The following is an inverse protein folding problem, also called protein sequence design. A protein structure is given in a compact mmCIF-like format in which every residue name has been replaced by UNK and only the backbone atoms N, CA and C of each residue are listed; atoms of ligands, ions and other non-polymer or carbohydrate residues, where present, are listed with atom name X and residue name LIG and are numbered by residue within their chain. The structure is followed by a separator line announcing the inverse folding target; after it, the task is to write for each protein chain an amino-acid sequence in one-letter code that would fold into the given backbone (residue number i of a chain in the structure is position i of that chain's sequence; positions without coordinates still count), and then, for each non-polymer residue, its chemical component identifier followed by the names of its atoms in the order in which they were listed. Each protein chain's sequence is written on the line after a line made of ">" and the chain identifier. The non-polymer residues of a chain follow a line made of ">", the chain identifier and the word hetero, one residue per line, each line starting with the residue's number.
data_IF_813231663271
#
_entry.id   IF_813231663271
#
_cell.length_a   1.000
_cell.length_b   1.000
_cell.length_c   1.000
_cell.angle_alpha   90.00
_cell.angle_beta   90.00
_cell.angle_gamma   90.00
#
_symmetry.space_group_name_H-M   'P 1'
#
loop_
_entity.id
_entity.type
_entity.pdbx_description
1 polymer ?
#
# COMPACT_ATOMS: atom_id res chain seq x y z
N UNK A 1 -16.58 -3.93 68.50
CA UNK A 1 -17.62 -3.21 67.49
C UNK A 1 -16.55 -1.89 67.24
N UNK A 2 -16.50 -2.21 65.05
CA UNK A 2 -16.83 -3.02 64.42
C UNK A 2 -15.90 -3.16 63.06
N UNK A 3 -15.11 -3.50 62.56
CA UNK A 3 -15.50 -4.70 61.69
C UNK A 3 -15.40 -4.60 60.35
N UNK A 4 -14.18 -4.78 60.00
CA UNK A 4 -13.73 -4.55 58.26
C UNK A 4 -14.05 -3.40 57.02
N UNK A 5 -13.17 -3.31 56.21
CA UNK A 5 -12.81 -4.62 55.58
C UNK A 5 -12.10 -3.45 54.12
N UNK A 6 -10.94 -4.45 53.49
CA UNK A 6 -10.27 -4.31 52.61
C UNK A 6 -10.72 -3.72 50.81
N UNK A 7 -10.38 -2.72 50.40
CA UNK A 7 -10.74 -2.00 49.42
C UNK A 7 -9.02 -2.38 48.13
N UNK A 8 -8.73 -3.13 47.78
CA UNK A 8 -8.23 -3.98 46.31
C UNK A 8 -7.94 -2.43 45.66
N UNK A 9 -6.07 -2.52 45.30
CA UNK A 9 -5.62 -2.36 44.18
C UNK A 9 -6.09 -1.89 43.05
N UNK A 10 -5.39 -0.29 43.08
CA UNK A 10 -6.20 0.68 41.61
C UNK A 10 -5.13 0.26 40.71
N UNK A 11 -5.75 -0.64 39.73
CA UNK A 11 -5.76 -0.96 38.21
C UNK A 11 -7.38 -0.40 37.93
N UNK A 12 -6.68 1.08 36.95
CA UNK A 12 -7.20 1.76 36.07
C UNK A 12 -6.69 1.77 34.90
N UNK A 13 -6.39 0.54 34.60
CA UNK A 13 -6.62 0.82 32.90
C UNK A 13 -7.61 1.46 31.92
N UNK A 14 -6.86 2.57 32.05
CA UNK A 14 -7.61 3.42 30.95
C UNK A 14 -7.97 3.14 29.52
N UNK A 15 -8.95 2.08 29.19
CA UNK A 15 -9.80 2.04 28.11
C UNK A 15 -9.78 3.08 27.16
N UNK A 16 -9.14 3.88 26.46
CA UNK A 16 -9.56 4.45 25.07
C UNK A 16 -10.14 4.03 24.53
N UNK A 17 -11.46 3.87 24.34
CA UNK A 17 -12.71 3.17 23.37
C UNK A 17 -12.43 4.15 22.56
N UNK A 18 -12.03 3.43 21.21
CA UNK A 18 -11.71 4.48 20.08
C UNK A 18 -13.24 4.94 19.40
N UNK A 19 -13.22 6.32 19.14
CA UNK A 19 -14.86 6.99 18.86
C UNK A 19 -15.42 6.00 17.82
N UNK A 20 -16.79 5.47 17.71
CA UNK A 20 -17.73 5.22 17.50
C UNK A 20 -17.80 5.19 15.56
N UNK A 21 -16.77 5.78 14.76
CA UNK A 21 -16.77 6.62 13.54
C UNK A 21 -15.89 5.93 12.36
N UNK A 22 -15.03 5.13 12.66
CA UNK A 22 -13.90 4.60 12.32
C UNK A 22 -14.10 2.53 11.64
N UNK A 23 -15.46 2.65 11.73
CA UNK A 23 -15.63 1.36 11.43
C UNK A 23 -15.69 1.17 9.59
N UNK A 24 -14.42 1.13 9.36
CA UNK A 24 -13.84 1.45 7.81
C UNK A 24 -14.43 0.13 7.01
N UNK A 25 -15.61 0.72 6.65
CA UNK A 25 -16.43 -0.82 5.63
C UNK A 25 -15.47 -1.38 4.78
N UNK A 26 -15.28 -1.79 4.91
CA UNK A 26 -14.17 -3.60 4.08
C UNK A 26 -14.90 -3.15 2.55
N UNK A 27 -14.09 -2.61 1.48
CA UNK A 27 -14.68 -2.47 0.22
C UNK A 27 -14.75 -3.31 -0.18
N UNK A 28 -15.65 -3.79 -1.49
CA UNK A 28 -15.22 -4.54 -2.87
C UNK A 28 -13.64 -4.75 -2.92
N UNK A 29 -13.29 -4.29 -3.28
CA UNK A 29 -11.78 -4.04 -3.97
C UNK A 29 -10.73 -4.45 -2.70
N UNK A 30 -10.80 -4.40 -1.24
CA UNK A 30 -9.89 -4.90 -0.26
C UNK A 30 -10.23 -6.28 0.00
N UNK A 31 -12.09 -6.59 -0.10
CA UNK A 31 -12.11 -8.30 0.21
C UNK A 31 -11.62 -9.32 -0.77
N UNK A 32 -11.14 -8.73 -2.13
CA UNK A 32 -10.84 -9.19 -3.14
C UNK A 32 -9.15 -9.09 -2.81
N UNK A 33 -7.81 -8.43 -2.84
CA UNK A 33 -6.82 -8.18 -2.24
C UNK A 33 -6.58 -8.99 -1.18
N UNK A 34 -7.58 -9.06 -0.23
CA UNK A 34 -7.31 -10.09 1.09
C UNK A 34 -7.49 -11.70 0.17
N UNK A 35 -8.31 -12.23 -0.56
CA UNK A 35 -8.29 -13.45 -1.32
C UNK A 35 -7.15 -13.71 -1.98
N UNK A 36 -6.96 -12.43 -2.52
CA UNK A 36 -5.66 -13.06 -3.55
C UNK A 36 -4.31 -13.07 -2.64
N UNK A 37 -4.57 -12.02 -1.20
CA UNK A 37 -3.25 -12.35 -0.71
C UNK A 37 -2.84 -13.90 -0.04
N UNK A 38 -4.23 -14.62 0.20
CA UNK A 38 -4.35 -15.84 0.88
C UNK A 38 -3.87 -16.57 -0.73
N UNK A 39 -4.51 -16.43 -1.96
CA UNK A 39 -4.29 -17.33 -2.40
C UNK A 39 -2.71 -17.24 -2.80
N UNK A 40 -1.74 -16.45 -2.97
CA UNK A 40 -0.37 -15.81 -3.34
C UNK A 40 0.49 -16.33 -1.49
N UNK A 41 -0.37 -17.01 -0.64
CA UNK A 41 0.55 -17.45 0.89
C UNK A 41 1.23 -16.27 1.16
N UNK A 42 0.41 -15.16 0.88
CA UNK A 42 0.80 -13.56 1.60
C UNK A 42 -0.26 -14.15 3.29
N UNK A 43 0.66 -13.56 4.12
CA UNK A 43 -0.10 -13.49 5.82
C UNK A 43 0.49 -12.10 6.64
N UNK A 44 -0.26 -11.86 7.35
CA UNK A 44 0.16 -10.89 7.91
C UNK A 44 -0.61 -10.87 9.40
N UNK A 45 0.37 -10.06 10.48
CA UNK A 45 0.18 -10.23 12.02
C UNK A 45 -1.63 -9.41 12.29
N UNK A 46 -2.37 -10.27 12.69
CA UNK A 46 -3.83 -9.84 13.33
C UNK A 46 -3.84 -8.05 14.46
N UNK A 47 -2.17 -7.94 14.39
CA UNK A 47 -2.33 -6.84 14.88
C UNK A 47 -2.36 -5.49 13.86
N UNK A 48 -1.78 -5.92 12.29
CA UNK A 48 -2.32 -5.35 11.12
C UNK A 48 -3.73 -5.23 10.84
N UNK A 49 -4.51 -4.07 10.24
CA UNK A 49 -5.53 -3.82 9.30
C UNK A 49 -5.23 -3.11 8.29
N UNK A 50 -5.43 -3.31 7.11
CA UNK A 50 -5.75 -3.07 5.99
C UNK A 50 -6.92 -2.02 5.85
N UNK A 51 -6.68 -0.83 5.29
CA UNK A 51 -7.78 0.09 5.37
C UNK A 51 -7.45 0.55 3.40
N UNK A 52 -9.04 0.69 3.36
CA UNK A 52 -9.02 1.33 1.96
C UNK A 52 -9.80 2.73 1.89
N UNK A 53 -8.69 4.12 1.79
CA UNK A 53 -9.52 5.21 1.70
C UNK A 53 -10.45 5.23 0.52
N UNK A 54 -11.88 5.89 0.58
CA UNK A 54 -12.79 5.38 -0.13
C UNK A 54 -12.81 6.89 -1.18
N UNK A 55 -12.97 6.95 -2.29
CA UNK A 55 -12.54 8.05 -3.18
C UNK A 55 -13.44 9.52 -2.61
N UNK A 56 -13.95 9.88 -1.14
CA UNK A 56 -14.19 10.91 -0.95
C UNK A 56 -12.80 11.61 -0.08
N UNK A 57 -11.76 10.48 -0.07
CA UNK A 57 -10.33 11.12 1.09
C UNK A 57 -9.64 11.57 -0.15
N UNK A 58 -9.02 12.84 -0.58
CA UNK A 58 -8.13 13.08 -1.29
C UNK A 58 -6.67 11.61 -1.73
N UNK A 59 -6.78 11.33 -0.77
CA UNK A 59 -5.59 10.22 -0.50
C UNK A 59 -6.25 8.54 -1.22
N UNK A 60 -6.15 8.41 -2.46
CA UNK A 60 -6.90 7.15 -3.05
C UNK A 60 -5.86 5.66 -2.36
N UNK A 61 -6.00 4.81 -2.04
CA UNK A 61 -4.79 3.81 -1.70
C UNK A 61 -5.45 3.05 -0.52
N UNK A 62 -4.50 1.85 -0.33
CA UNK A 62 -4.56 1.27 0.55
C UNK A 62 -3.74 1.40 1.66
N UNK A 63 -3.83 1.99 2.98
CA UNK A 63 -3.31 2.20 4.35
C UNK A 63 -3.13 0.85 5.50
N UNK A 64 -1.81 0.80 6.04
CA UNK A 64 -1.99 0.00 6.99
C UNK A 64 -1.78 0.20 8.27
N UNK A 65 -2.92 0.42 9.04
CA UNK A 65 -2.68 0.54 10.75
C UNK A 65 -2.94 -0.56 11.81
N UNK A 66 -2.16 -0.24 12.53
CA UNK A 66 -2.03 -1.14 13.91
C UNK A 66 -3.29 -1.04 15.03
N UNK A 67 -3.56 -1.98 15.31
CA UNK A 67 -4.65 -2.08 16.10
C UNK A 67 -4.09 -2.30 17.65
N UNK A 68 -2.94 -2.43 17.98
CA UNK A 68 -2.86 -2.36 19.08
C UNK A 68 -1.07 -2.01 18.83
N UNK A 69 -0.20 -2.07 20.26
CA UNK A 69 1.13 -1.53 20.36
C UNK A 69 2.01 -3.10 19.51
N UNK A 70 3.15 -2.74 18.98
CA UNK A 70 4.10 -3.72 17.96
C UNK A 70 5.58 -3.24 18.29
N UNK A 71 6.26 -3.94 18.69
CA UNK A 71 7.39 -4.00 19.41
C UNK A 71 8.30 -4.26 18.73
N UNK A 72 9.85 -3.79 18.69
CA UNK A 72 10.81 -4.62 18.09
C UNK A 72 10.57 -5.99 17.93
N UNK A 73 10.91 -6.82 16.23
CA UNK A 73 11.28 -7.86 16.03
C UNK A 73 10.06 -8.56 16.22
N UNK A 74 8.84 -8.16 16.42
CA UNK A 74 7.66 -8.07 15.91
C UNK A 74 7.13 -8.25 14.31
N UNK A 75 6.59 -10.21 14.36
CA UNK A 75 6.70 -10.36 12.78
C UNK A 75 5.27 -9.64 11.97
N UNK A 76 5.22 -9.07 11.60
CA UNK A 76 4.41 -7.46 10.78
C UNK A 76 3.42 -8.61 9.63
N UNK A 77 4.88 -9.16 9.16
CA UNK A 77 4.17 -9.74 7.55
C UNK A 77 4.92 -11.13 7.03
N UNK A 78 4.18 -11.98 6.38
CA UNK A 78 4.93 -12.97 5.58
C UNK A 78 4.93 -12.91 3.90
N UNK A 79 6.11 -12.57 2.78
CA UNK A 79 5.23 -12.33 1.63
C UNK A 79 6.30 -13.19 1.06
N UNK A 80 6.04 -14.29 0.17
CA UNK A 80 6.53 -15.35 -0.73
C UNK A 80 7.32 -14.18 -2.21
N UNK A 81 8.94 -14.71 -2.14
CA UNK A 81 9.17 -13.92 -3.08
C UNK A 81 8.71 -13.86 -4.22
N UNK A 82 8.26 -15.59 -4.38
CA UNK A 82 7.00 -15.87 -5.51
C UNK A 82 5.90 -14.82 -5.89
N UNK A 83 5.57 -14.31 -4.80
CA UNK A 83 4.34 -13.57 -4.89
C UNK A 83 4.33 -11.57 -5.34
N UNK A 84 5.62 -11.71 -5.24
CA UNK A 84 6.25 -10.35 -5.52
C UNK A 84 6.54 -10.25 -6.96
N UNK A 85 5.88 -9.20 -7.86
CA UNK A 85 6.15 -8.68 -9.10
C UNK A 85 7.43 -8.55 -9.51
N UNK A 86 8.01 -9.19 -10.12
CA UNK A 86 9.31 -8.72 -10.69
C UNK A 86 9.39 -9.23 -12.30
N UNK A 87 10.67 -8.68 -12.99
CA UNK A 87 11.30 -9.13 -14.63
C UNK A 87 10.77 -10.97 -14.41
N UNK A 88 11.49 -11.64 -13.13
CA UNK A 88 11.70 -13.28 -13.30
C UNK A 88 10.50 -13.55 -13.04
N UNK A 89 9.41 -13.47 -12.18
CA UNK A 89 7.94 -13.71 -12.04
C UNK A 89 6.86 -13.39 -13.35
N UNK A 90 6.86 -12.14 -13.72
CA UNK A 90 6.24 -11.83 -14.72
C UNK A 90 6.28 -12.28 -16.14
N UNK A 91 5.20 -12.81 -16.82
CA UNK A 91 4.82 -13.34 -17.67
C UNK A 91 5.21 -12.74 -19.35
N UNK A 92 5.87 -11.25 -19.08
CA UNK A 92 6.61 -10.71 -20.02
C UNK A 92 8.19 -10.65 -20.16
N UNK A 93 8.52 -11.63 -19.06
CA UNK A 93 10.00 -12.44 -18.80
C UNK A 93 10.51 -12.59 -20.27
N UNK A 94 10.69 -13.42 -21.11
CA UNK A 94 11.24 -13.45 -22.03
C UNK A 94 10.81 -12.61 -23.19
N UNK A 95 10.23 -11.28 -22.93
CA UNK A 95 10.31 -10.24 -23.99
C UNK A 95 11.54 -9.29 -23.38
N UNK A 96 11.18 -9.00 -22.28
CA UNK A 96 11.86 -8.15 -21.25
C UNK A 96 13.13 -8.63 -21.28
N UNK A 97 13.53 -10.16 -20.98
CA UNK A 97 15.34 -10.62 -21.29
C UNK A 97 15.98 -10.51 -22.77
N UNK A 98 14.90 -10.61 -24.12
CA UNK A 98 15.49 -10.52 -25.01
C UNK A 98 15.62 -9.43 -25.60
N UNK A 99 15.17 -7.97 -24.92
CA UNK A 99 15.09 -7.21 -25.45
C UNK A 99 16.42 -6.54 -24.04
N UNK A 100 17.36 -6.64 -23.63
CA UNK A 100 17.80 -6.15 -22.95
C UNK A 100 17.33 -5.42 -21.30
N UNK A 101 16.61 -5.05 -21.65
CA UNK A 101 15.85 -4.57 -20.59
C UNK A 101 16.21 -5.07 -18.66
N UNK A 102 16.41 -4.15 -18.28
CA UNK A 102 16.93 -4.23 -17.26
C UNK A 102 16.57 -3.25 -16.02
N UNK A 103 16.28 -3.49 -14.51
CA UNK A 103 16.42 -2.46 -13.12
C UNK A 103 14.52 -2.04 -13.64
N UNK A 104 14.47 -0.79 -13.40
CA UNK A 104 13.17 0.28 -13.10
C UNK A 104 12.63 -0.19 -14.48
N UNK A 105 13.69 -0.42 -15.77
CA UNK A 105 12.47 0.10 -17.17
C UNK A 105 11.73 -1.42 -16.87
N UNK A 106 12.33 -3.08 -17.20
CA UNK A 106 12.06 -3.71 -17.14
C UNK A 106 10.92 -3.93 -16.33
N UNK A 107 10.98 -3.46 -14.75
CA UNK A 107 10.08 -3.57 -13.98
C UNK A 107 8.69 -2.89 -14.59
N UNK A 108 9.26 -1.77 -15.04
CA UNK A 108 7.77 -0.68 -15.64
C UNK A 108 7.09 -1.91 -16.77
N UNK A 109 8.31 -2.30 -17.39
CA UNK A 109 7.52 -3.08 -18.43
C UNK A 109 6.34 -4.45 -18.02
N UNK A 110 6.79 -5.22 -17.27
CA UNK A 110 6.30 -6.09 -16.58
C UNK A 110 5.04 -5.31 -16.14
N UNK A 111 5.14 -4.42 -15.06
CA UNK A 111 4.29 -3.97 -14.60
C UNK A 111 2.72 -3.69 -15.54
N UNK A 112 3.49 -3.25 -16.56
CA UNK A 112 2.74 -2.77 -18.02
C UNK A 112 2.02 -3.70 -18.80
N UNK A 113 2.61 -4.98 -18.54
CA UNK A 113 2.02 -5.75 -19.63
C UNK A 113 1.02 -6.96 -18.35
N UNK A 114 0.85 -7.08 -17.33
CA UNK A 114 0.83 -7.78 -16.33
C UNK A 114 -0.47 -7.12 -15.80
N UNK A 115 -0.43 -5.73 -16.11
CA UNK A 115 -2.22 -4.89 -16.13
C UNK A 115 -2.61 -4.93 -17.17
N UNK A 116 -2.15 -4.96 -18.12
CA UNK A 116 -2.91 -5.11 -19.48
C UNK A 116 -3.42 -6.34 -19.61
N UNK A 117 -3.28 -7.62 -18.83
CA UNK A 117 -3.84 -8.65 -18.87
C UNK A 117 -5.25 -8.55 -17.56
N UNK A 118 -5.34 -7.45 -17.29
CA UNK A 118 -6.62 -7.97 -16.26
C UNK A 118 -6.71 -9.04 -15.38
N UNK A 119 -7.86 -9.32 -15.20
CA UNK A 119 -7.81 -10.81 -14.56
C UNK A 119 -7.35 -11.92 -14.72
N UNK A 120 -6.65 -11.74 -15.53
CA UNK A 120 -5.78 -13.26 -16.21
C UNK A 120 -4.60 -13.05 -15.36
N UNK A 121 -3.69 -11.93 -14.96
CA UNK A 121 -3.39 -11.51 -14.42
C UNK A 121 -3.01 -12.43 -13.17
N UNK A 122 -1.96 -13.26 -13.07
CA UNK A 122 -1.98 -13.66 -11.74
C UNK A 122 -2.06 -12.74 -10.38
N UNK A 123 -1.67 -11.21 -10.75
CA UNK A 123 -0.94 -10.15 -10.09
C UNK A 123 -2.47 -8.89 -9.80
N UNK A 124 -3.48 -9.36 -10.48
CA UNK A 124 -4.46 -8.65 -11.07
C UNK A 124 -5.43 -8.34 -9.29
N UNK A 125 -5.56 -9.12 -8.59
CA UNK A 125 -5.79 -8.74 -6.85
C UNK A 125 -4.98 -7.66 -6.21
N UNK A 126 -3.38 -7.30 -6.42
CA UNK A 126 -2.92 -6.58 -6.18
C UNK A 126 -3.00 -5.04 -7.12
N UNK A 127 -2.93 -5.41 -8.57
CA UNK A 127 -3.29 -4.21 -9.79
C UNK A 127 -4.33 -3.50 -9.38
N UNK A 128 -5.07 -3.83 -8.99
CA UNK A 128 -6.65 -3.39 -8.97
C UNK A 128 -6.63 -2.27 -7.93
N UNK A 129 -5.66 -2.08 -7.03
CA UNK A 129 -5.21 -1.32 -5.79
C UNK A 129 -4.83 0.28 -5.92
N UNK A 130 -3.75 -0.16 -7.02
CA UNK A 130 -2.97 0.78 -7.20
C UNK A 130 -3.73 2.04 -7.67
N UNK A 131 -2.88 3.43 -7.33
CA UNK A 131 -3.63 4.74 -7.96
C UNK A 131 -3.47 4.48 -9.46
N UNK A 132 -4.73 5.31 -10.09
CA UNK A 132 -4.30 5.74 -11.50
C UNK A 132 -3.45 6.32 -11.86
N UNK A 133 -2.60 7.64 -11.13
CA UNK A 133 -1.78 8.59 -11.08
C UNK A 133 -1.40 8.39 -9.53
N UNK A 134 0.13 8.91 -9.46
CA UNK A 134 1.10 9.39 -8.40
C UNK A 134 0.69 10.89 -8.21
N UNK A 135 1.03 11.23 -7.71
CA UNK A 135 1.29 12.98 -7.31
C UNK A 135 2.58 13.40 -7.23
N UNK A 136 3.24 12.58 -8.75
CA UNK A 136 4.70 13.52 -8.87
C UNK A 136 4.67 14.83 -9.88
N UNK A 137 5.62 15.25 -9.70
CA UNK A 137 5.92 16.85 -10.44
C UNK A 137 5.69 16.07 -12.45
N UNK A 138 6.37 14.98 -12.76
CA UNK A 138 5.68 14.49 -13.92
C UNK A 138 4.39 14.46 -14.83
N UNK A 139 3.88 14.45 -13.33
CA UNK A 139 2.12 14.48 -13.68
C UNK A 139 1.76 16.05 -13.80
N UNK A 140 2.47 17.01 -13.74
CA UNK A 140 2.11 18.45 -13.41
C UNK A 140 1.86 18.86 -14.60
N UNK A 141 0.86 20.26 -14.47
CA UNK A 141 1.49 21.27 -15.72
C UNK A 141 2.43 21.73 -15.62
N UNK A 142 3.15 22.67 -16.55
CA UNK A 142 4.44 23.59 -16.54
C UNK A 142 4.23 24.62 -14.98
N UNK A 143 2.81 24.86 -15.18
CA UNK A 143 2.47 26.15 -14.23
C UNK A 143 2.62 25.52 -13.29
N UNK A 144 2.08 24.92 -12.81
CA UNK A 144 2.43 23.88 -11.31
C UNK A 144 3.71 24.19 -10.92
N UNK A 145 4.67 23.83 -12.11
CA UNK A 145 6.19 23.10 -11.77
C UNK A 145 6.80 24.62 -11.57
N UNK A 146 6.05 25.74 -12.10
CA UNK A 146 6.95 26.91 -12.04
C UNK A 146 6.47 27.50 -10.95
N UNK A 147 5.07 27.47 -10.09
CA UNK A 147 4.91 28.01 -9.44
C UNK A 147 5.08 27.11 -8.25
N UNK A 148 5.40 25.55 -8.00
CA UNK A 148 5.37 24.91 -7.04
C UNK A 148 6.86 24.86 -6.66
N UNK A 149 7.50 24.73 -7.32
CA UNK A 149 8.94 24.19 -6.95
C UNK A 149 9.78 25.00 -7.49
N UNK A 150 9.75 26.40 -7.70
CA UNK A 150 10.86 27.37 -7.90
C UNK A 150 11.26 27.88 -6.68
N UNK A 151 12.83 27.81 -7.32
CA UNK A 151 13.49 27.67 -6.12
C UNK A 151 13.98 26.23 -5.58
N UNK A 152 13.73 25.41 -5.69
CA UNK A 152 14.09 24.09 -5.87
C UNK A 152 14.77 23.37 -6.68
N UNK A 153 16.01 22.20 -6.35
CA UNK A 153 16.69 21.98 -7.24
C UNK A 153 15.73 20.97 -7.95
N UNK A 154 14.61 20.75 -7.83
CA UNK A 154 14.09 20.01 -8.84
C UNK A 154 13.35 20.98 -9.90
N UNK A 155 13.00 22.35 -9.62
CA UNK A 155 12.63 23.45 -10.71
C UNK A 155 13.86 23.43 -11.83
N UNK A 156 14.98 22.91 -11.54
CA UNK A 156 16.34 23.23 -12.56
C UNK A 156 16.29 21.99 -13.64
N UNK A 157 15.66 21.37 -13.14
CA UNK A 157 15.31 19.92 -13.97
C UNK A 157 14.71 19.93 -15.11
N UNK A 158 15.18 20.21 -16.42
CA UNK A 158 14.29 20.88 -17.43
C UNK A 158 13.19 19.37 -18.24
N UNK A 159 12.01 19.50 -17.35
CA UNK A 159 10.68 18.63 -17.34
C UNK A 159 10.04 19.26 -18.88
N UNK A 160 10.78 20.27 -19.89
CA UNK A 160 10.17 20.23 -20.89
C UNK A 160 10.62 19.07 -22.23
N UNK A 161 11.69 18.50 -21.88
CA UNK A 161 12.25 17.50 -22.56
C UNK A 161 11.23 16.07 -22.41
N UNK A 162 10.68 15.99 -21.56
CA UNK A 162 9.82 14.48 -21.24
C UNK A 162 8.61 14.55 -21.99
N UNK A 163 7.96 16.15 -22.82
CA UNK A 163 6.70 15.99 -23.67
C UNK A 163 7.19 16.33 -25.14
#
# INVERSE_FOLDING_TARGET
>A
MDSGQDSVYSLSARGRSLPPQMAATTTRRLRAFKRWMRSQGIDHSDALRLIDHHPTNQLQGISVMTVCDLHEGDLVATIPKASCLTIKTSRARPVIESTGLEGYLGLSVALMYEKSLGQSSPWFGYLQLLPESEPIPLNWTLEEVDSLLSGTELHKVDFALLY
#
